data_IF_023612680080
#
_entry.id   IF_023612680080
#
_cell.length_a   1.000
_cell.length_b   1.000
_cell.length_c   1.000
_cell.angle_alpha   90.00
_cell.angle_beta   90.00
_cell.angle_gamma   90.00
#
_symmetry.space_group_name_H-M   'P 1'
#
loop_
_entity.id
_entity.type
_entity.pdbx_description
1 polymer ?
#
# COMPACT_ATOMS: atom_id res chain seq x y z
N UNK A 1 30.14 2.10 27.21
CA UNK A 1 28.67 2.38 27.10
C UNK A 1 29.02 2.34 25.39
N UNK A 2 28.32 1.24 24.75
CA UNK A 2 28.25 1.36 23.22
C UNK A 2 27.40 1.92 22.77
N UNK A 3 27.98 2.85 21.98
CA UNK A 3 27.07 4.13 21.25
C UNK A 3 26.24 3.24 20.14
N UNK A 4 25.18 3.57 20.09
CA UNK A 4 24.28 2.50 19.46
C UNK A 4 24.24 3.51 17.94
N UNK A 5 24.55 2.94 17.05
CA UNK A 5 24.23 3.47 15.57
C UNK A 5 23.10 4.46 15.68
N UNK A 6 23.12 5.55 14.47
CA UNK A 6 21.17 5.84 14.25
C UNK A 6 20.47 4.91 13.03
N UNK A 7 21.16 4.02 12.56
CA UNK A 7 20.70 2.75 11.56
C UNK A 7 19.92 1.91 12.48
N UNK A 8 20.15 2.13 13.52
CA UNK A 8 19.08 1.01 14.72
C UNK A 8 18.11 1.60 15.21
N UNK A 9 17.91 3.22 15.10
CA UNK A 9 16.79 3.78 15.62
C UNK A 9 15.79 3.52 14.38
N UNK A 10 16.36 3.53 12.76
CA UNK A 10 15.24 3.57 11.98
C UNK A 10 15.06 2.40 11.48
N UNK A 11 15.94 1.27 11.89
CA UNK A 11 15.00 -0.11 12.29
C UNK A 11 14.24 -0.71 12.99
N UNK A 12 14.05 0.20 14.60
CA UNK A 12 13.42 -0.04 14.77
C UNK A 12 11.86 0.32 14.75
N UNK A 13 11.74 1.26 14.39
CA UNK A 13 10.26 2.21 13.62
C UNK A 13 9.92 1.27 12.51
N UNK A 14 10.82 0.70 11.45
CA UNK A 14 10.28 -0.17 10.42
C UNK A 14 10.11 -1.34 10.89
N UNK A 15 10.28 -2.27 12.21
CA UNK A 15 10.04 -3.06 12.33
C UNK A 15 9.26 -3.27 12.85
N UNK A 16 7.85 -2.63 13.78
CA UNK A 16 6.47 -2.45 14.19
C UNK A 16 5.75 -3.01 12.57
N UNK A 17 6.15 -2.42 11.90
CA UNK A 17 5.26 -2.92 10.52
C UNK A 17 5.44 -3.79 9.40
N UNK A 18 6.42 -4.69 9.74
CA UNK A 18 6.98 -5.22 8.94
C UNK A 18 6.48 -6.63 9.43
N UNK A 19 5.08 -7.01 8.71
CA UNK A 19 4.82 -8.38 7.68
C UNK A 19 4.77 -8.87 6.57
N UNK A 20 5.69 -8.19 5.88
CA UNK A 20 5.87 -8.34 4.49
C UNK A 20 7.31 -9.17 3.84
N UNK A 21 7.47 -10.06 3.72
CA UNK A 21 7.93 -11.03 3.12
C UNK A 21 8.39 -10.70 1.54
N UNK A 22 7.78 -9.88 0.97
CA UNK A 22 7.79 -9.95 -0.21
C UNK A 22 8.17 -8.27 -1.29
N UNK A 23 8.10 -7.70 -0.44
CA UNK A 23 8.84 -5.89 -0.50
C UNK A 23 9.61 -5.71 -1.16
N UNK A 24 11.09 -7.29 -1.13
CA UNK A 24 11.99 -6.60 -2.35
C UNK A 24 11.32 -7.28 -3.50
N UNK A 25 10.58 -7.83 -3.95
CA UNK A 25 10.05 -8.42 -5.24
C UNK A 25 9.33 -7.48 -6.07
N UNK A 26 8.17 -6.94 -5.35
CA UNK A 26 7.60 -5.75 -5.64
C UNK A 26 8.29 -4.51 -6.21
N UNK A 27 9.29 -4.08 -5.46
CA UNK A 27 10.70 -3.18 -6.07
C UNK A 27 10.86 -3.12 -7.45
N UNK A 28 11.30 -4.57 -7.79
CA UNK A 28 12.04 -4.52 -8.89
C UNK A 28 11.05 -4.57 -10.36
N UNK A 29 9.72 -4.28 -9.70
CA UNK A 29 8.09 -4.21 -11.08
C UNK A 29 7.94 -3.10 -11.01
N UNK A 30 8.23 -1.99 -9.72
CA UNK A 30 7.54 -0.89 -10.29
C UNK A 30 8.77 0.32 -10.88
N UNK A 31 8.33 0.19 -12.00
CA UNK A 31 8.73 1.95 -12.63
C UNK A 31 7.65 2.66 -12.51
N UNK A 32 8.49 3.63 -12.29
CA UNK A 32 7.43 5.30 -12.90
C UNK A 32 6.78 5.03 -13.99
N UNK A 33 5.74 5.16 -14.55
CA UNK A 33 5.48 5.43 -15.40
C UNK A 33 3.68 6.31 -15.05
N UNK A 34 4.00 7.64 -16.33
CA UNK A 34 2.54 8.10 -16.89
C UNK A 34 2.26 9.08 -15.86
N UNK A 35 2.26 10.71 -16.85
CA UNK A 35 1.83 11.86 -16.49
C UNK A 35 0.89 11.77 -17.15
N UNK A 36 -0.35 11.93 -16.01
CA UNK A 36 -1.80 11.76 -16.29
C UNK A 36 -2.14 13.02 -16.65
N UNK A 37 -3.26 13.37 -18.12
CA UNK A 37 -3.66 14.84 -18.42
C UNK A 37 -4.03 15.09 -17.05
N UNK A 38 -3.92 16.18 -16.59
CA UNK A 38 -4.71 17.04 -15.73
C UNK A 38 -3.60 17.56 -14.66
N UNK A 39 -2.70 16.55 -14.27
CA UNK A 39 -1.40 17.43 -13.08
C UNK A 39 -1.42 18.98 -13.57
N UNK A 40 -1.14 19.22 -12.31
CA UNK A 40 -0.09 20.71 -12.31
C UNK A 40 0.75 20.18 -12.84
N UNK A 41 1.56 21.36 -13.17
CA UNK A 41 2.81 21.79 -14.14
C UNK A 41 3.86 21.21 -12.90
N UNK A 42 4.82 20.16 -13.43
CA UNK A 42 5.41 19.26 -11.95
C UNK A 42 5.00 19.27 -11.03
N UNK A 43 3.79 18.46 -10.95
CA UNK A 43 2.87 17.79 -10.23
C UNK A 43 2.30 16.34 -11.19
N UNK A 44 2.24 15.16 -10.05
CA UNK A 44 1.72 13.93 -11.13
C UNK A 44 1.28 13.21 -9.80
N UNK A 45 0.09 13.19 -10.37
CA UNK A 45 -1.44 12.32 -9.67
C UNK A 45 -0.68 10.52 -9.58
N UNK A 46 -1.26 10.20 -8.02
CA UNK A 46 -0.96 9.34 -7.95
C UNK A 46 -2.30 7.99 -7.63
N UNK A 47 -3.07 7.52 -8.14
CA UNK A 47 -4.34 6.24 -7.68
C UNK A 47 -3.78 5.26 -6.38
N UNK A 48 -4.91 5.28 -5.59
CA UNK A 48 -4.75 4.24 -4.99
C UNK A 48 -5.84 3.95 -4.19
N UNK A 49 -6.41 2.50 -4.36
CA UNK A 49 -7.87 2.28 -3.63
C UNK A 49 -8.62 3.19 -4.11
N UNK A 50 -9.58 3.38 -3.60
CA UNK A 50 -10.72 5.07 -4.15
C UNK A 50 -10.12 6.15 -3.89
N UNK A 51 -8.95 6.84 -3.61
CA UNK A 51 -8.20 7.64 -3.64
C UNK A 51 -7.20 8.54 -4.46
N UNK A 52 -7.21 9.82 -5.04
CA UNK A 52 -5.97 10.30 -5.23
C UNK A 52 -4.68 11.09 -4.48
N UNK A 53 -3.84 11.58 -4.81
CA UNK A 53 -3.01 12.29 -4.60
C UNK A 53 -1.94 13.03 -5.19
N UNK A 54 -2.13 14.29 -5.32
CA UNK A 54 -0.80 15.00 -6.50
C UNK A 54 0.34 15.49 -5.79
N UNK A 55 1.56 14.76 -5.86
CA UNK A 55 2.44 14.82 -5.33
C UNK A 55 3.64 15.52 -6.43
N UNK A 56 4.51 16.43 -6.20
CA UNK A 56 5.82 17.13 -6.53
C UNK A 56 6.30 15.66 -7.39
N UNK A 57 6.63 15.96 -8.86
CA UNK A 57 7.27 15.09 -9.90
C UNK A 57 8.63 14.25 -9.38
N UNK A 58 9.15 14.69 -8.51
CA UNK A 58 10.15 14.34 -7.45
C UNK A 58 9.89 13.12 -6.66
N UNK A 59 8.92 12.79 -6.70
CA UNK A 59 8.40 11.69 -5.43
C UNK A 59 7.94 10.80 -6.32
N UNK A 60 8.81 9.65 -5.92
CA UNK A 60 8.95 8.52 -6.34
C UNK A 60 8.03 7.35 -5.65
N UNK A 61 7.34 6.72 -6.08
CA UNK A 61 6.49 5.70 -5.22
C UNK A 61 7.69 4.23 -5.41
N UNK A 62 7.85 4.18 -4.09
CA UNK A 62 9.09 2.28 -3.54
C UNK A 62 8.06 1.54 -3.54
N UNK A 63 7.12 1.44 -2.80
CA UNK A 63 6.50 0.52 -2.40
C UNK A 63 4.53 0.51 -3.01
N UNK A 64 4.20 -0.01 -3.21
CA UNK A 64 2.62 -0.32 -3.05
C UNK A 64 1.66 -1.17 -2.97
N UNK A 65 1.19 -1.61 -1.81
CA UNK A 65 0.74 -2.70 -1.34
C UNK A 65 -0.83 -2.50 -1.52
N UNK A 66 -1.89 -3.41 -2.09
CA UNK A 66 -3.16 -2.60 -1.68
C UNK A 66 -3.84 -4.42 -1.78
N UNK A 67 -5.23 -4.72 -0.66
CA UNK A 67 -5.90 -5.30 -0.66
C UNK A 67 -7.25 -5.11 -0.80
N UNK A 68 -8.10 -5.77 -1.58
CA UNK A 68 -9.64 -5.40 -2.06
C UNK A 68 -10.95 -6.77 -1.57
N UNK A 69 -11.35 -7.02 -0.77
CA UNK A 69 -12.28 -8.13 -0.37
C UNK A 69 -11.40 -9.41 0.24
N UNK A 70 -10.13 -9.51 0.61
CA UNK A 70 -9.24 -9.95 1.39
C UNK A 70 -8.28 -10.43 0.63
N UNK A 71 -8.05 -10.13 -0.72
CA UNK A 71 -7.11 -10.22 -1.85
C UNK A 71 -6.54 -9.22 -1.81
N UNK A 72 -5.20 -10.10 -2.21
CA UNK A 72 -3.72 -8.69 -1.93
C UNK A 72 -3.70 -8.74 -4.00
N UNK A 73 -3.91 -7.69 -4.27
CA UNK A 73 -3.90 -7.45 -5.76
C UNK A 73 -2.66 -6.35 -6.25
N UNK A 74 -1.63 -6.60 -7.35
CA UNK A 74 -0.75 -6.03 -7.45
C UNK A 74 -0.49 -6.45 -8.95
N UNK A 75 -1.12 -4.67 -9.70
CA UNK A 75 -0.84 -4.90 -11.19
C UNK A 75 0.61 -4.10 -11.50
N UNK A 76 1.14 -4.51 -13.23
CA UNK A 76 2.43 -3.75 -13.46
C UNK A 76 2.32 -3.65 -14.93
N UNK A 77 3.05 -3.03 -15.68
CA UNK A 77 2.96 -2.86 -17.30
C UNK A 77 4.61 -4.43 -17.39
N UNK A 78 3.99 -4.59 -18.73
CA UNK A 78 5.47 -5.77 -19.17
C UNK A 78 6.52 -4.79 -19.84
N UNK A 79 7.33 -5.33 -19.25
CA UNK A 79 8.64 -4.70 -19.30
C UNK A 79 9.60 -5.18 -21.03
N UNK A 80 9.77 -6.67 -21.28
CA UNK A 80 10.13 -7.30 -22.71
C UNK A 80 9.22 -6.99 -23.64
N UNK A 81 9.56 -7.00 -25.07
CA UNK A 81 8.58 -6.70 -26.17
C UNK A 81 7.98 -8.28 -26.17
N UNK A 82 8.40 -9.61 -25.87
CA UNK A 82 8.19 -10.57 -25.92
C UNK A 82 7.15 -10.83 -24.44
N UNK A 83 5.86 -10.36 -24.76
CA UNK A 83 4.72 -10.46 -23.46
C UNK A 83 5.10 -12.06 -22.98
N UNK A 84 5.06 -13.39 -23.81
CA UNK A 84 4.71 -14.44 -23.68
C UNK A 84 5.77 -15.02 -22.90
N UNK A 85 6.70 -14.41 -23.16
CA UNK A 85 8.17 -15.33 -22.65
C UNK A 85 8.22 -14.83 -21.16
N UNK A 86 8.28 -13.32 -21.09
CA UNK A 86 7.78 -12.29 -19.88
C UNK A 86 6.77 -13.11 -18.82
N UNK A 87 6.03 -13.67 -19.16
CA UNK A 87 4.34 -14.21 -18.58
C UNK A 87 5.06 -15.13 -18.29
N UNK A 88 5.45 -16.22 -18.98
CA UNK A 88 5.67 -17.75 -18.25
C UNK A 88 6.97 -17.80 -17.18
N UNK A 89 8.35 -16.73 -17.77
CA UNK A 89 8.99 -16.54 -16.80
C UNK A 89 9.09 -15.89 -15.25
N UNK A 90 7.85 -14.96 -15.27
CA UNK A 90 7.24 -14.87 -13.81
C UNK A 90 6.43 -15.66 -13.22
N UNK A 91 5.90 -16.43 -13.87
CA UNK A 91 4.76 -17.93 -13.57
C UNK A 91 6.03 -18.86 -12.91
N UNK A 92 6.95 -19.07 -13.86
CA UNK A 92 7.72 -20.41 -13.20
C UNK A 92 8.72 -19.39 -11.80
N UNK A 93 8.76 -18.94 -12.03
CA UNK A 93 9.51 -17.78 -10.69
C UNK A 93 8.92 -18.11 -9.45
N UNK A 94 7.50 -17.54 -9.60
CA UNK A 94 6.41 -18.00 -8.76
C UNK A 94 6.68 -19.25 -8.19
N UNK A 95 6.24 -20.14 -8.97
CA UNK A 95 6.07 -21.36 -8.77
C UNK A 95 7.38 -22.07 -8.10
N UNK A 96 8.42 -21.81 -8.61
CA UNK A 96 9.60 -22.21 -8.09
C UNK A 96 9.75 -21.41 -6.40
N UNK A 97 9.27 -20.41 -6.11
CA UNK A 97 8.93 -19.77 -4.66
C UNK A 97 8.34 -20.41 -3.76
N UNK A 98 7.04 -20.86 -4.20
CA UNK A 98 6.32 -21.52 -3.93
C UNK A 98 7.13 -23.11 -3.20
N UNK A 99 7.13 -23.54 -4.24
CA UNK A 99 8.17 -25.04 -4.17
C UNK A 99 8.80 -24.93 -2.98
N UNK A 100 9.55 -23.70 -2.61
CA UNK A 100 10.40 -24.00 -1.36
C UNK A 100 10.20 -23.14 0.05
N UNK A 101 8.39 -23.59 0.01
CA UNK A 101 7.82 -23.29 1.32
C UNK A 101 7.91 -24.32 1.69
N UNK A 102 7.81 -23.90 3.04
CA UNK A 102 7.98 -25.21 4.22
C UNK A 102 6.73 -26.36 4.08
N UNK A 103 7.00 -27.50 4.18
CA UNK A 103 5.51 -28.38 3.42
C UNK A 103 5.41 -28.55 5.55
N UNK A 104 3.85 -28.30 5.59
CA UNK A 104 2.76 -28.18 7.05
C UNK A 104 2.78 -29.96 7.08
N UNK A 105 3.35 -30.16 8.16
CA UNK A 105 2.68 -31.64 8.82
C UNK A 105 2.36 -32.41 8.35
N UNK A 106 2.80 -33.67 7.71
CA UNK A 106 0.92 -34.22 7.02
C UNK A 106 1.17 -34.18 5.93
N UNK A 107 1.56 -33.29 5.20
CA UNK A 107 1.45 -32.94 4.02
C UNK A 107 2.26 -33.56 3.32
N UNK A 108 2.04 -33.97 1.73
CA UNK A 108 3.06 -34.62 0.62
C UNK A 108 3.86 -34.03 -0.01
N UNK A 109 2.77 -32.43 -0.38
CA UNK A 109 3.42 -31.67 -1.29
C UNK A 109 2.65 -30.54 -0.75
N UNK A 110 3.67 -29.11 -1.31
CA UNK A 110 3.05 -27.80 -1.44
C UNK A 110 1.98 -27.56 -1.91
N UNK A 111 2.20 -27.81 -3.20
CA UNK A 111 1.39 -27.51 -4.48
C UNK A 111 -0.24 -28.36 -4.09
N UNK A 112 -1.26 -27.68 -4.53
CA UNK A 112 -2.58 -28.92 -4.16
C UNK A 112 -2.81 -29.07 -5.28
N UNK A 113 -3.29 -27.58 -6.54
CA UNK A 113 -3.84 -27.39 -7.55
C UNK A 113 -2.94 -26.71 -8.53
N UNK A 114 -3.01 -27.09 -9.64
CA UNK A 114 -2.80 -26.10 -10.35
C UNK A 114 -3.31 -26.16 -11.73
N UNK A 115 -4.07 -24.44 -12.02
CA UNK A 115 -4.63 -24.90 -13.45
C UNK A 115 -4.66 -23.49 -14.16
N UNK A 116 -5.14 -23.50 -15.33
CA UNK A 116 -5.60 -22.69 -16.51
C UNK A 116 -7.49 -21.95 -16.71
N UNK A 117 -6.93 -20.96 -16.20
CA UNK A 117 -8.57 -20.19 -15.71
C UNK A 117 -8.85 -19.42 -17.63
N UNK A 118 -10.14 -20.17 -17.92
CA UNK A 118 -10.51 -19.80 -18.93
C UNK A 118 -12.00 -18.48 -18.74
N UNK A 119 -11.52 -17.67 -19.78
CA UNK A 119 -12.67 -16.54 -19.97
C UNK A 119 -12.05 -15.54 -19.00
N UNK A 120 -10.47 -15.12 -18.40
CA UNK A 120 -10.46 -14.19 -17.60
C UNK A 120 -8.96 -13.82 -18.26
N UNK A 121 -9.07 -12.17 -18.72
CA UNK A 121 -7.75 -11.68 -19.79
C UNK A 121 -7.45 -12.75 -20.72
N UNK A 122 -6.65 -12.37 -21.55
CA UNK A 122 -6.12 -13.19 -22.63
C UNK A 122 -5.52 -14.60 -22.29
N UNK A 123 -4.64 -14.58 -21.04
CA UNK A 123 -4.31 -15.45 -20.32
C UNK A 123 -4.05 -15.97 -19.01
N UNK A 124 -4.71 -16.63 -18.06
CA UNK A 124 -4.76 -16.59 -16.69
C UNK A 124 -4.27 -18.08 -16.33
N UNK A 125 -3.69 -18.36 -15.11
CA UNK A 125 -3.15 -19.41 -14.54
C UNK A 125 -3.31 -19.19 -12.80
N UNK A 126 -4.14 -20.04 -12.09
CA UNK A 126 -3.83 -20.35 -10.96
C UNK A 126 -3.27 -20.86 -10.49
N UNK A 127 -2.74 -20.70 -8.83
CA UNK A 127 -2.03 -22.46 -8.34
C UNK A 127 -3.01 -22.39 -6.73
N UNK A 128 -3.18 -23.45 -6.18
CA UNK A 128 -3.51 -23.15 -4.86
C UNK A 128 -2.31 -24.09 -4.22
N UNK A 129 -2.16 -23.56 -2.92
CA UNK A 129 -1.02 -24.59 -2.14
C UNK A 129 -0.74 -23.96 -0.55
N UNK A 130 -0.17 -25.11 -0.05
CA UNK A 130 -0.11 -24.56 1.65
C UNK A 130 1.40 -23.51 1.79
N UNK A 131 0.43 -22.38 2.62
CA UNK A 131 1.28 -21.22 2.88
C UNK A 131 2.67 -21.62 4.09
N UNK A 132 3.37 -21.08 4.60
CA UNK A 132 4.01 -20.98 5.64
C UNK A 132 3.22 -21.59 6.99
N UNK A 133 4.11 -22.91 7.61
CA UNK A 133 3.19 -23.61 8.05
C UNK A 133 3.35 -22.85 9.85
N UNK A 134 4.21 -21.77 10.04
CA UNK A 134 4.61 -21.26 10.90
C UNK A 134 3.10 -20.47 11.44
N UNK A 135 2.31 -20.12 10.81
CA UNK A 135 1.00 -19.16 10.46
C UNK A 135 -0.01 -20.01 10.43
N UNK A 136 -0.31 -21.42 10.44
CA UNK A 136 -1.35 -22.52 10.64
C UNK A 136 -1.17 -23.31 9.48
N UNK A 137 -2.28 -24.03 8.85
CA UNK A 137 -2.25 -24.90 7.88
C UNK A 137 -3.39 -23.65 6.78
N UNK A 138 -2.55 -22.89 6.71
CA UNK A 138 -3.84 -21.78 5.84
C UNK A 138 -3.66 -22.25 4.19
N UNK A 139 -4.47 -21.97 3.35
CA UNK A 139 -4.26 -22.42 1.76
C UNK A 139 -4.49 -20.96 1.02
N UNK A 140 -3.70 -20.67 0.15
CA UNK A 140 -3.79 -19.92 -0.51
C UNK A 140 -3.63 -19.91 -2.17
N UNK A 141 -4.64 -19.24 -2.65
CA UNK A 141 -4.48 -19.07 -4.07
C UNK A 141 -4.05 -17.58 -4.82
N UNK A 142 -2.68 -18.19 -5.61
CA UNK A 142 -2.12 -16.84 -6.78
C UNK A 142 -2.46 -17.18 -7.41
N UNK A 143 -3.34 -16.34 -8.12
CA UNK A 143 -3.52 -15.84 -10.00
C UNK A 143 -3.03 -15.07 -10.59
N UNK A 144 -2.25 -15.48 -11.35
CA UNK A 144 -1.54 -14.32 -12.34
C UNK A 144 -2.40 -14.20 -13.82
N UNK A 145 -2.84 -13.26 -14.60
CA UNK A 145 -3.77 -12.60 -15.38
C UNK A 145 -2.90 -11.87 -16.37
N UNK A 146 -2.59 -11.73 -17.83
CA UNK A 146 -2.44 -11.79 -18.68
C UNK A 146 -3.78 -10.79 -19.32
N UNK A 147 -3.35 -9.37 -18.99
CA UNK A 147 -4.64 -8.41 -19.86
C UNK A 147 -4.77 -7.75 -21.13
N UNK A 148 -3.52 -8.20 -21.41
CA UNK A 148 -2.69 -7.51 -22.75
C UNK A 148 -1.73 -6.36 -22.40
N UNK A 149 -2.29 -4.66 -22.47
CA UNK A 149 -1.23 -3.99 -21.97
C UNK A 149 -0.81 -4.33 -20.49
N UNK A 150 -1.10 -4.94 -19.68
CA UNK A 150 -0.71 -5.04 -17.67
C UNK A 150 -1.18 -6.42 -17.92
N UNK A 151 0.22 -6.86 -17.16
CA UNK A 151 0.24 -7.90 -16.03
C UNK A 151 -0.84 -7.74 -14.79
N UNK A 152 -1.46 -8.80 -13.48
CA UNK A 152 -2.01 -8.40 -12.69
C UNK A 152 -2.00 -9.95 -11.66
N UNK A 153 -1.39 -9.79 -10.68
CA UNK A 153 -1.06 -10.73 -9.42
C UNK A 153 -2.48 -10.84 -8.68
N UNK A 154 -3.08 -11.82 -8.21
CA UNK A 154 -4.05 -11.34 -7.28
C UNK A 154 -3.46 -13.15 -6.25
N UNK A 155 -3.66 -12.31 -4.84
CA UNK A 155 -3.36 -13.64 -3.70
C UNK A 155 -4.45 -13.55 -3.10
N UNK A 156 -5.31 -14.41 -2.71
CA UNK A 156 -6.09 -14.65 -1.49
C UNK A 156 -5.76 -15.78 -0.93
N UNK A 157 -6.05 -15.45 0.62
CA UNK A 157 -6.09 -16.78 1.85
C UNK A 157 -7.47 -16.84 2.41
N UNK A 158 -7.96 -18.93 2.62
CA UNK A 158 -8.88 -18.84 2.98
C UNK A 158 -9.21 -20.32 3.60
N UNK A 159 -9.81 -20.77 4.17
CA UNK A 159 -10.10 -21.43 4.74
C UNK A 159 -11.47 -22.84 3.69
N UNK A 160 -11.71 -21.88 3.01
CA UNK A 160 -13.22 -22.07 2.04
C UNK A 160 -13.18 -21.60 0.72
N UNK A 161 -12.81 -23.06 0.08
CA UNK A 161 -12.18 -22.56 -1.29
C UNK A 161 -13.09 -22.30 -2.46
N UNK A 162 -14.63 -22.18 -2.45
CA UNK A 162 -15.99 -22.03 -3.26
C UNK A 162 -15.86 -20.74 -2.91
N UNK A 163 -15.92 -20.22 -1.80
CA UNK A 163 -15.86 -18.89 -1.31
C UNK A 163 -15.36 -17.94 -2.40
N UNK A 164 -14.04 -18.89 -1.64
CA UNK A 164 -12.83 -17.33 -2.22
C UNK A 164 -12.59 -17.83 -3.62
N UNK A 165 -13.22 -18.30 -4.49
CA UNK A 165 -12.76 -18.70 -6.29
C UNK A 165 -14.16 -17.45 -6.83
N UNK A 166 -14.47 -17.67 -6.14
CA UNK A 166 -16.30 -16.92 -6.48
C UNK A 166 -15.39 -15.08 -6.37
N UNK A 167 -14.84 -15.15 -5.05
CA UNK A 167 -14.46 -13.61 -4.80
C UNK A 167 -13.25 -13.49 -5.88
N UNK A 168 -12.49 -14.09 -6.22
CA UNK A 168 -11.13 -13.52 -6.94
C UNK A 168 -11.62 -13.65 -8.50
N UNK A 169 -12.04 -14.50 -8.64
CA UNK A 169 -13.10 -14.35 -10.15
C UNK A 169 -13.86 -13.30 -10.34
N UNK A 170 -14.27 -12.44 -9.78
CA UNK A 170 -15.32 -11.61 -9.29
C UNK A 170 -14.42 -10.34 -9.50
N UNK A 171 -13.34 -9.92 -8.91
CA UNK A 171 -12.33 -9.12 -8.89
C UNK A 171 -11.50 -9.21 -10.50
N UNK A 172 -11.55 -10.49 -10.85
CA UNK A 172 -10.24 -10.54 -11.95
C UNK A 172 -11.31 -10.05 -13.30
N UNK A 173 -12.61 -10.20 -13.29
CA UNK A 173 -13.42 -10.35 -14.50
C UNK A 173 -14.21 -8.34 -14.44
N UNK A 174 -13.64 -7.46 -13.09
CA UNK A 174 -13.69 -6.33 -13.43
C UNK A 174 -12.22 -5.90 -13.08
N UNK A 175 -10.98 -5.87 -13.61
CA UNK A 175 -10.29 -5.22 -13.85
C UNK A 175 -10.54 -4.61 -15.19
N UNK A 176 -9.78 -3.46 -14.77
CA UNK A 176 -9.41 -2.88 -16.22
C UNK A 176 -8.78 -1.82 -16.55
N UNK A 177 -7.84 -1.86 -17.39
CA UNK A 177 -6.56 -1.36 -17.42
C UNK A 177 -6.79 0.78 -17.85
N UNK A 178 -5.82 1.24 -17.26
CA UNK A 178 -6.24 2.64 -17.48
C UNK A 178 -6.69 3.57 -16.31
N UNK A 179 -6.97 4.78 -16.20
CA UNK A 179 -7.68 5.50 -15.28
C UNK A 179 -8.71 6.54 -16.12
N UNK A 180 -9.56 6.49 -16.94
CA UNK A 180 -10.46 6.56 -17.92
C UNK A 180 -11.64 6.58 -17.34
N UNK A 181 -12.40 7.74 -17.26
CA UNK A 181 -13.67 7.51 -16.59
C UNK A 181 -13.90 6.71 -15.23
N UNK A 182 -13.16 6.98 -14.37
CA UNK A 182 -13.51 6.37 -12.78
C UNK A 182 -14.87 7.21 -12.02
N UNK A 183 -15.12 5.84 -11.51
CA UNK A 183 -16.78 6.08 -10.77
C UNK A 183 -16.28 5.82 -9.11
N UNK A 184 -17.33 5.88 -8.38
CA UNK A 184 -17.15 5.35 -7.22
C UNK A 184 -16.90 4.41 -6.81
N UNK A 185 -17.36 3.54 -7.66
CA UNK A 185 -16.82 1.70 -7.09
C UNK A 185 -16.02 1.53 -8.11
N UNK A 186 -14.77 2.51 -8.06
CA UNK A 186 -13.48 2.02 -8.95
C UNK A 186 -12.60 2.08 -7.84
N UNK A 187 -11.78 0.87 -7.77
CA UNK A 187 -10.86 0.53 -6.93
C UNK A 187 -9.72 0.77 -7.82
N UNK A 188 -8.51 1.96 -7.14
CA UNK A 188 -7.59 1.65 -8.52
C UNK A 188 -6.53 1.30 -7.59
N UNK A 189 -5.32 0.68 -8.77
CA UNK A 189 -4.12 -0.06 -8.52
C UNK A 189 -2.97 0.74 -9.28
N UNK A 190 -1.77 0.18 -9.68
CA UNK A 190 -0.17 0.93 -10.19
C UNK A 190 -1.00 1.63 -11.71
N UNK A 191 -1.38 0.45 -12.10
CA UNK A 191 -1.88 1.15 -13.59
C UNK A 191 -3.79 0.21 -14.51
N UNK A 192 -4.20 -0.19 -13.75
CA UNK A 192 -5.48 -0.07 -13.75
C UNK A 192 -6.90 0.48 -12.65
N UNK A 193 -7.73 -0.03 -12.51
CA UNK A 193 -8.36 -0.45 -11.50
C UNK A 193 -9.35 -1.53 -12.20
N UNK A 194 -10.10 -1.76 -10.43
CA UNK A 194 -10.87 -2.58 -10.34
C UNK A 194 -12.93 -1.94 -10.12
N UNK A 195 -13.50 -1.99 -11.33
CA UNK A 195 -14.93 -1.95 -10.80
C UNK A 195 -15.88 -2.47 -10.08
N UNK A 196 -15.87 -2.49 -8.85
CA UNK A 196 -16.45 -2.89 -7.80
C UNK A 196 -17.25 -2.30 -6.80
N UNK A 197 -17.83 -1.90 -6.29
CA UNK A 197 -18.56 -0.95 -4.95
C UNK A 197 -17.85 -1.77 -4.57
N UNK A 198 -17.82 -0.87 -3.20
CA UNK A 198 -17.01 -1.33 -1.61
C UNK A 198 -17.99 -2.55 -1.32
N UNK A 199 -17.32 -3.48 -0.46
CA UNK A 199 -18.05 -4.55 -0.07
C UNK A 199 -17.28 -4.81 1.67
N UNK A 200 -16.04 -4.84 1.35
CA UNK A 200 -15.51 -5.45 2.69
C UNK A 200 -14.18 -5.55 2.19
N UNK A 201 -12.85 -5.16 3.48
CA UNK A 201 -11.65 -4.93 3.74
C UNK A 201 -10.96 -4.51 2.46
N UNK A 202 -11.00 -3.68 2.48
CA UNK A 202 -9.79 -2.16 1.68
C UNK A 202 -8.83 -2.11 2.78
N UNK A 203 -7.57 -2.55 1.86
CA UNK A 203 -6.41 -2.37 2.35
C UNK A 203 -5.78 -1.26 1.85
N UNK A 204 -5.02 -0.29 1.96
CA UNK A 204 -3.44 0.90 1.27
C UNK A 204 -2.77 0.76 1.77
N UNK A 205 -1.10 0.63 1.26
CA UNK A 205 0.32 0.97 2.02
C UNK A 205 0.78 1.20 0.65
N UNK A 206 1.49 2.53 0.73
CA UNK A 206 1.96 3.66 -0.02
C UNK A 206 2.90 3.93 0.35
N UNK A 207 4.52 3.88 0.04
CA UNK A 207 5.48 4.81 0.26
C UNK A 207 5.94 5.49 -0.79
N UNK A 208 6.49 6.67 -0.91
CA UNK A 208 7.08 7.33 -1.38
C UNK A 208 8.98 8.02 -0.92
N UNK A 209 9.69 8.01 -2.10
CA UNK A 209 10.97 9.04 -1.55
C UNK A 209 10.59 10.17 -2.55
N UNK A 210 11.01 11.22 -1.85
CA UNK A 210 10.25 12.74 -2.33
C UNK A 210 12.09 13.44 -2.45
N UNK A 211 12.47 14.89 -2.57
CA UNK A 211 13.32 15.38 -2.42
C UNK A 211 13.62 15.87 -0.95
N UNK A 212 14.77 16.73 -0.80
CA UNK A 212 14.92 16.10 0.61
C UNK A 212 14.96 15.22 1.45
N UNK A 213 14.94 14.35 1.20
CA UNK A 213 14.89 13.03 1.90
C UNK A 213 14.16 12.52 2.38
N UNK A 214 12.75 13.48 1.84
CA UNK A 214 11.27 12.90 2.22
C UNK A 214 11.53 11.70 2.50
N UNK A 215 10.31 11.26 3.10
CA UNK A 215 9.59 9.88 2.90
C UNK A 215 8.11 10.07 3.58
N UNK A 216 7.34 9.89 2.70
CA UNK A 216 6.13 10.01 2.71
C UNK A 216 5.10 8.38 2.01
N UNK A 217 4.17 8.51 3.74
CA UNK A 217 3.90 7.41 3.45
C UNK A 217 2.26 7.58 3.95
N UNK A 218 1.45 6.47 3.17
CA UNK A 218 -0.51 6.55 3.25
C UNK A 218 -0.74 5.12 3.43
N UNK A 219 -0.81 5.27 4.40
CA UNK A 219 -1.97 3.67 5.02
C UNK A 219 -3.48 4.17 5.12
N UNK A 220 -4.30 3.25 4.40
CA UNK A 220 -6.05 2.92 4.24
C UNK A 220 -6.17 1.53 4.64
N UNK A 221 -6.86 1.99 5.63
CA UNK A 221 -7.52 0.34 6.60
C UNK A 221 -9.15 0.65 6.44
N UNK A 222 -9.95 -0.48 6.02
CA UNK A 222 -11.24 -0.64 6.56
C UNK A 222 -11.70 0.10 8.00
N UNK A 223 -12.16 0.66 8.47
CA UNK A 223 -12.54 0.75 10.04
C UNK A 223 -13.22 -0.11 10.72
N UNK A 224 -13.53 -0.88 11.43
CA UNK A 224 -13.76 -1.93 12.14
C UNK A 224 -14.56 -1.54 13.34
N UNK A 225 -13.75 -0.84 13.90
CA UNK A 225 -14.33 -0.11 15.11
C UNK A 225 -13.40 1.45 15.23
N UNK A 226 -14.66 2.28 15.90
CA UNK A 226 -13.55 4.06 15.87
C UNK A 226 -13.62 3.68 17.47
N UNK A 227 -12.06 3.94 17.66
CA UNK A 227 -11.64 4.26 19.10
C UNK A 227 -11.70 5.34 19.26
N UNK A 228 -11.93 5.60 20.62
CA UNK A 228 -12.34 6.46 21.53
C UNK A 228 -11.25 7.44 21.69
N UNK A 229 -10.69 7.02 21.65
CA UNK A 229 -8.73 7.81 22.15
C UNK A 229 -8.68 8.45 20.97
N UNK A 230 -8.25 9.88 20.95
CA UNK A 230 -7.97 10.77 20.21
C UNK A 230 -6.33 10.36 19.56
N UNK A 231 -6.74 10.57 18.21
CA UNK A 231 -5.34 10.10 17.25
C UNK A 231 -3.95 11.06 17.65
N UNK A 232 -4.88 12.17 18.21
CA UNK A 232 -2.80 12.94 18.81
C UNK A 232 -2.74 12.30 19.50
N UNK A 233 -3.37 11.46 20.84
CA UNK A 233 -2.96 10.90 21.65
C UNK A 233 -2.02 9.50 21.13
N UNK A 234 -2.69 8.99 20.58
CA UNK A 234 -2.28 7.48 20.12
C UNK A 234 -0.60 7.98 19.08
N UNK A 235 -0.57 9.32 18.05
CA UNK A 235 0.64 9.31 17.40
C UNK A 235 1.50 10.23 18.81
N UNK A 236 1.29 11.07 19.51
CA UNK A 236 1.83 11.09 20.85
C UNK A 236 2.70 10.19 21.57
N UNK A 237 1.35 9.17 21.97
CA UNK A 237 2.07 7.80 22.83
C UNK A 237 3.05 7.39 21.78
N UNK A 238 2.50 7.05 20.73
CA UNK A 238 3.30 6.24 19.75
C UNK A 238 4.82 6.68 19.87
N UNK A 239 4.60 8.29 19.13
CA UNK A 239 6.12 9.02 19.35
C UNK A 239 7.00 8.67 21.07
N UNK A 240 6.36 9.30 21.52
CA UNK A 240 6.92 8.81 23.17
C UNK A 240 7.23 7.27 23.78
N UNK A 241 6.54 6.03 23.17
CA UNK A 241 7.05 4.74 23.34
C UNK A 241 8.43 4.74 22.47
N UNK A 242 8.68 5.20 21.07
CA UNK A 242 9.75 4.94 20.18
C UNK A 242 10.91 5.96 20.92
N UNK A 243 10.57 7.39 21.71
CA UNK A 243 12.11 8.03 22.12
C UNK A 243 11.90 7.36 23.71
N UNK A 244 13.35 6.90 23.58
CA UNK A 244 14.39 6.62 24.80
C UNK A 244 14.71 7.69 25.65
N UNK A 245 14.78 7.72 27.12
CA UNK A 245 14.94 8.88 27.88
C UNK A 245 16.05 9.47 26.72
N UNK A 246 16.21 11.02 27.03
CA UNK A 246 16.79 11.40 26.04
C UNK A 246 16.63 12.15 25.23
N UNK A 247 15.60 12.02 24.16
CA UNK A 247 14.78 12.53 23.07
C UNK A 247 13.76 13.77 23.49
N UNK A 248 14.52 15.44 23.14
CA UNK A 248 13.39 16.26 23.03
C UNK A 248 12.67 16.13 21.53
N UNK A 249 11.73 16.50 22.12
CA UNK A 249 10.22 16.75 21.26
C UNK A 249 9.57 18.22 21.26
N UNK A 250 10.14 19.20 19.69
CA UNK A 250 9.04 20.50 19.93
C UNK A 250 7.85 19.96 18.87
N UNK A 251 6.68 20.62 19.51
CA UNK A 251 5.72 21.05 18.36
C UNK A 251 5.46 22.05 17.63
N UNK A 252 5.34 21.70 16.32
CA UNK A 252 5.58 23.18 15.74
C UNK A 252 3.80 23.56 15.11
N UNK A 253 3.35 22.34 14.57
CA UNK A 253 1.83 22.38 14.55
C UNK A 253 1.03 21.28 15.13
N UNK A 254 -0.43 21.69 15.96
CA UNK A 254 -1.25 20.63 15.81
C UNK A 254 -2.59 21.61 15.64
N UNK A 255 -3.46 20.82 15.18
CA UNK A 255 -4.92 21.14 14.70
C UNK A 255 -5.96 20.36 14.15
N UNK A 256 -6.72 20.05 14.03
CA UNK A 256 -7.83 19.46 13.48
C UNK A 256 -7.87 20.19 11.69
N UNK A 257 -7.63 19.27 10.90
CA UNK A 257 -7.95 19.41 9.22
C UNK A 257 -8.35 18.45 8.70
N UNK A 258 -9.28 19.15 7.73
CA UNK A 258 -10.29 18.41 6.66
C UNK A 258 -9.88 18.15 5.25
N UNK A 259 -9.58 16.95 5.20
CA UNK A 259 -8.63 16.61 3.91
C UNK A 259 -9.70 15.86 3.24
N UNK A 260 -9.88 16.04 1.57
CA UNK A 260 -10.80 14.93 1.12
C UNK A 260 -12.38 14.50 1.84
N UNK A 261 -12.93 15.70 2.38
CA UNK A 261 -14.38 15.52 3.07
C UNK A 261 -13.83 14.77 4.56
N UNK A 262 -12.66 14.17 4.92
CA UNK A 262 -12.55 13.59 5.60
C UNK A 262 -12.13 14.44 7.12
N UNK A 263 -12.69 14.47 8.29
CA UNK A 263 -12.43 15.01 9.38
C UNK A 263 -10.94 14.52 10.05
N UNK A 264 -9.63 14.95 10.08
CA UNK A 264 -8.15 14.49 10.63
C UNK A 264 -8.03 15.56 11.71
N UNK A 265 -6.97 15.05 12.28
CA UNK A 265 -5.64 15.99 12.90
C UNK A 265 -4.72 15.54 12.22
N UNK A 266 -3.93 16.65 12.71
CA UNK A 266 -2.60 16.72 12.37
C UNK A 266 -1.70 17.67 13.10
N UNK A 267 -0.65 16.83 12.98
CA UNK A 267 0.78 17.67 13.92
C UNK A 267 1.90 17.74 13.32
N UNK A 268 2.68 18.36 13.54
CA UNK A 268 3.98 18.67 13.00
C UNK A 268 4.84 18.71 14.12
N UNK A 269 5.78 17.71 13.99
CA UNK A 269 6.87 17.55 15.18
C UNK A 269 8.19 17.17 14.92
N UNK A 270 9.42 17.88 16.15
CA UNK A 270 10.67 18.29 15.60
C UNK A 270 10.58 17.39 16.89
N UNK A 271 11.77 16.14 15.90
CA UNK A 271 12.50 14.90 17.24
C UNK A 271 13.72 15.33 17.37
N UNK A 272 14.48 15.12 18.74
CA UNK A 272 15.91 15.25 18.47
C UNK A 272 16.57 14.53 19.31
N UNK A 273 17.63 13.32 18.61
CA UNK A 273 17.97 12.46 19.53
C UNK A 273 19.86 13.23 19.12
N UNK A 274 20.67 12.89 20.17
CA UNK A 274 21.43 12.77 20.33
C UNK A 274 22.56 14.11 18.92
N UNK A 275 21.74 15.24 19.32
CA UNK A 275 21.79 16.57 18.40
C UNK A 275 21.73 16.49 17.34
N UNK A 276 20.71 15.47 16.53
CA UNK A 276 20.41 14.80 15.37
C UNK A 276 18.65 15.21 15.24
N UNK A 277 18.50 16.25 14.80
CA UNK A 277 17.10 16.45 14.36
C UNK A 277 16.37 16.15 12.83
N UNK A 278 15.36 15.21 13.27
CA UNK A 278 14.00 15.24 12.11
C UNK A 278 12.92 15.51 12.30
N UNK A 279 12.19 15.84 11.62
CA UNK A 279 10.99 16.66 11.49
C UNK A 279 9.44 15.24 10.94
N UNK A 280 8.86 15.28 11.61
CA UNK A 280 7.97 14.83 11.63
C UNK A 280 6.26 15.18 11.61
N UNK A 281 5.50 14.53 10.45
CA UNK A 281 4.15 15.37 9.95
C UNK A 281 3.14 14.30 9.82
N UNK A 282 2.43 14.23 10.41
CA UNK A 282 1.31 13.28 10.44
C UNK A 282 -0.39 13.99 9.91
N UNK A 283 -1.01 13.34 9.74
CA UNK A 283 -2.01 13.66 9.57
C UNK A 283 -3.34 12.31 9.66
N UNK A 284 -3.91 12.33 10.37
CA UNK A 284 -4.73 11.19 10.62
C UNK A 284 -6.38 11.44 10.59
N UNK A 285 -7.26 10.30 10.23
CA UNK A 285 -8.41 10.48 10.05
C UNK A 285 -9.08 9.15 10.63
N UNK A 286 -9.90 8.85 11.89
CA UNK A 286 -10.62 7.85 12.26
C UNK A 286 -11.53 6.83 11.05
N UNK A 287 -11.90 7.49 10.15
CA UNK A 287 -12.61 7.00 9.28
C UNK A 287 -14.40 6.91 10.19
N UNK A 288 -15.21 6.08 8.96
CA UNK A 288 -16.23 5.51 9.86
C UNK A 288 -16.46 4.00 9.68
N UNK A 289 -17.15 3.43 10.57
CA UNK A 289 -16.97 2.02 10.54
C UNK A 289 -17.79 1.04 9.00
N UNK A 290 -17.33 0.01 8.72
CA UNK A 290 -17.67 -0.62 7.90
C UNK A 290 -17.98 0.15 6.49
N UNK A 291 -17.10 1.27 5.91
CA UNK A 291 -17.28 2.09 5.14
C UNK A 291 -15.85 2.51 4.39
N UNK A 292 -16.13 1.87 2.82
CA UNK A 292 -14.80 2.26 1.94
C UNK A 292 -15.04 3.65 1.29
N UNK A 293 -16.15 4.83 1.55
CA UNK A 293 -16.09 6.26 1.13
C UNK A 293 -15.35 6.84 2.95
N UNK A 294 -14.98 6.47 3.62
CA UNK A 294 -14.91 6.81 4.84
C UNK A 294 -13.66 6.00 5.52
N UNK A 295 -12.90 5.88 5.06
CA UNK A 295 -11.64 4.85 5.93
C UNK A 295 -10.68 5.67 7.22
N UNK A 296 -10.25 4.37 7.60
CA UNK A 296 -9.47 5.29 8.78
C UNK A 296 -7.99 5.59 7.20
N UNK A 297 -7.81 6.68 7.73
CA UNK A 297 -6.64 6.91 6.70
C UNK A 297 -5.33 7.92 7.94
N UNK A 298 -4.22 7.42 7.52
CA UNK A 298 -3.13 7.90 7.83
C UNK A 298 -2.13 8.49 7.05
N UNK A 299 -1.46 9.51 7.16
CA UNK A 299 -0.60 10.72 6.07
C UNK A 299 0.67 10.32 7.22
N UNK A 300 1.73 10.27 6.85
CA UNK A 300 3.15 10.56 7.10
C UNK A 300 4.37 10.74 6.41
N UNK A 301 4.89 11.86 7.09
CA UNK A 301 6.12 12.16 6.08
C UNK A 301 6.96 12.72 6.84
N UNK A 302 8.48 12.06 6.75
CA UNK A 302 9.46 12.06 7.67
C UNK A 302 10.47 12.41 6.84
N UNK A 303 11.34 13.62 7.48
CA UNK A 303 12.69 14.16 6.88
C UNK A 303 13.40 14.99 7.88
N UNK A 304 14.56 15.08 7.42
CA UNK A 304 15.67 15.48 8.16
C UNK A 304 15.16 16.90 8.68
N UNK A 305 15.95 17.34 9.63
CA UNK A 305 15.45 18.58 9.98
C UNK A 305 16.07 19.55 9.13
N UNK A 306 15.94 20.96 8.82
CA UNK A 306 16.02 22.08 7.63
C UNK A 306 14.98 22.10 7.38
N UNK A 307 14.82 23.66 6.44
CA UNK A 307 14.15 24.28 4.98
C UNK A 307 12.73 23.51 5.73
N UNK A 308 12.14 24.03 7.14
CA UNK A 308 11.16 23.43 7.57
C UNK A 308 9.87 24.00 6.63
N UNK A 309 10.08 25.55 6.14
CA UNK A 309 9.15 26.26 5.25
C UNK A 309 9.12 25.62 4.15
N UNK A 310 9.37 25.22 3.73
CA UNK A 310 9.89 24.05 2.32
C UNK A 310 9.03 23.25 2.15
N UNK A 311 9.04 22.60 3.49
CA UNK A 311 9.00 21.11 3.78
C UNK A 311 7.13 20.89 4.17
N UNK A 312 7.03 22.40 4.92
CA UNK A 312 5.69 22.31 5.03
C UNK A 312 4.93 22.66 4.32
N UNK A 313 5.15 23.69 3.23
CA UNK A 313 4.22 23.88 2.02
C UNK A 313 3.69 22.42 0.77
N UNK A 314 5.28 21.88 0.49
CA UNK A 314 5.11 20.23 0.29
C UNK A 314 3.86 19.59 0.91
N UNK A 315 3.89 19.83 1.96
CA UNK A 315 2.94 18.69 3.18
C UNK A 315 1.32 19.32 3.04
N UNK A 316 1.03 20.75 3.11
CA UNK A 316 0.49 21.21 2.60
C UNK A 316 -0.44 21.48 1.59
N UNK A 317 -0.07 21.12 0.66
CA UNK A 317 -0.18 20.90 -0.83
C UNK A 317 -0.28 19.36 -1.08
N UNK A 318 0.32 18.34 -0.50
CA UNK A 318 0.21 16.89 -0.35
C UNK A 318 -1.53 16.92 0.20
N UNK A 319 -1.52 17.11 1.06
CA UNK A 319 -2.94 16.87 1.78
C UNK A 319 -4.20 17.84 1.11
N UNK A 320 -3.74 18.80 0.75
CA UNK A 320 -4.99 19.68 -0.21
C UNK A 320 -5.48 18.75 -1.50
N UNK A 321 -4.03 18.12 -2.22
CA UNK A 321 -4.62 17.51 -3.20
C UNK A 321 -5.19 15.93 -2.80
N UNK A 322 -4.93 15.44 -1.89
CA UNK A 322 -5.76 14.51 -1.53
C UNK A 322 -7.00 14.60 -1.65
N UNK A 323 -7.87 13.29 -2.57
CA UNK A 323 -9.62 13.48 -2.53
C UNK A 323 -9.68 12.01 -3.63
N UNK A 324 -10.81 11.90 -3.28
CA UNK A 324 -11.92 10.86 -4.11
C UNK A 324 -11.05 10.59 -5.28
N UNK A 325 -11.09 9.61 -6.17
CA UNK A 325 -9.79 9.26 -7.18
C UNK A 325 -11.38 9.42 -8.48
N UNK A 326 -12.77 9.48 -7.91
CA UNK A 326 -13.54 9.28 -9.09
C UNK A 326 -13.76 11.24 -8.81
N UNK A 327 -14.11 11.84 -10.17
CA UNK A 327 -15.05 13.07 -10.26
C UNK A 327 -15.86 13.22 -9.41
N UNK A 328 -16.47 13.40 -8.46
CA UNK A 328 -18.08 13.95 -8.19
C UNK A 328 -18.82 14.34 -9.36
#
# INVERSE_FOLDING_TARGET
MRKLSPLLIAVMISLILCGYSDAAERRSLLKPTGTTKGAKQGMKTYYMGRFAIDLPAAFQLEIQSQKIRYAEVFDFKWKERDRAKERESLWEQKLAKIKKLQLPKGRKQIIIEEKHLKGIGNWAKAVEYYGDYRIGDYIYWTVFVDYGESGLWLTLYGLNNQKSLKNFTNILTHYQYGFDNLTKDSFCLNHGRIELPYLEQEEIYARFAGPMEMKLRIEMNETQQVEDVGVLDRLVASLAMNFAPGVDVDKIRTGSRTVAVLPGQEIIIRGTVNDVSELFFAWDSPGREDSGEYPEIRIGLECPDGSLDEKTKIWDAALDSFRPASKS
#
